data_IF_611698573071
#
_entry.id   IF_611698573071
#
_cell.length_a   1.000
_cell.length_b   1.000
_cell.length_c   1.000
_cell.angle_alpha   90.00
_cell.angle_beta   90.00
_cell.angle_gamma   90.00
#
_symmetry.space_group_name_H-M   'P 1'
#
loop_
_entity.id
_entity.type
_entity.pdbx_description
1 polymer ?
#
# COMPACT_ATOMS: atom_id res chain seq x y z
N UNK A 1 -8.08 -39.42 10.64
CA UNK A 1 -8.19 -38.72 9.23
C UNK A 1 -8.31 -37.37 9.09
N UNK A 2 -6.96 -36.94 8.46
CA UNK A 2 -6.41 -35.89 8.20
C UNK A 2 -7.08 -35.00 7.44
N UNK A 3 -7.25 -34.23 7.28
CA UNK A 3 -7.27 -33.29 5.80
C UNK A 3 -7.01 -32.22 5.73
N UNK A 4 -5.69 -31.67 5.73
CA UNK A 4 -4.83 -30.69 4.86
C UNK A 4 -5.28 -30.40 3.59
N UNK A 5 -6.07 -28.80 3.70
CA UNK A 5 -6.46 -27.70 2.71
C UNK A 5 -5.49 -26.92 2.62
N UNK A 6 -4.08 -27.36 1.34
CA UNK A 6 -3.36 -26.16 0.89
C UNK A 6 -3.59 -25.77 0.11
N UNK A 7 -4.15 -24.06 0.02
CA UNK A 7 -4.30 -23.62 -1.11
C UNK A 7 -3.46 -23.04 -2.01
N UNK A 8 -2.88 -23.49 -2.85
CA UNK A 8 -1.93 -23.27 -3.53
C UNK A 8 -2.29 -22.02 -4.52
N UNK A 9 -2.05 -21.05 -4.39
CA UNK A 9 -2.13 -19.73 -5.08
C UNK A 9 -1.11 -19.64 -6.42
N UNK A 10 -1.42 -20.34 -7.28
CA UNK A 10 -0.94 -19.65 -8.70
C UNK A 10 -2.00 -18.80 -9.49
N UNK A 11 -1.41 -17.89 -9.67
CA UNK A 11 -1.78 -16.74 -10.29
C UNK A 11 -1.05 -15.42 -10.44
N UNK A 12 -0.35 -15.84 -12.13
CA UNK A 12 -0.41 -14.66 -12.98
C UNK A 12 1.14 -14.12 -13.28
N UNK A 13 2.07 -14.80 -13.57
CA UNK A 13 2.61 -14.11 -14.16
C UNK A 13 3.34 -13.38 -15.49
N UNK A 14 2.47 -12.30 -15.24
CA UNK A 14 2.05 -11.45 -16.64
C UNK A 14 2.97 -11.18 -16.95
N UNK A 15 3.99 -11.36 -17.97
CA UNK A 15 4.94 -11.13 -18.91
C UNK A 15 4.75 -9.57 -19.75
N UNK A 16 5.12 -8.43 -19.20
CA UNK A 16 4.60 -6.99 -19.99
C UNK A 16 6.34 -7.10 -21.03
N UNK A 17 6.17 -7.37 -21.94
CA UNK A 17 6.73 -6.93 -22.90
C UNK A 17 7.71 -5.56 -23.09
N UNK A 18 9.03 -5.51 -23.07
CA UNK A 18 9.67 -4.15 -23.71
C UNK A 18 9.39 -3.91 -24.54
N UNK A 19 8.38 -2.76 -24.74
CA UNK A 19 8.98 -1.90 -26.36
C UNK A 19 9.92 -0.74 -26.63
N UNK A 20 10.95 -1.38 -27.09
CA UNK A 20 12.18 -0.63 -27.31
C UNK A 20 12.10 -0.03 -28.62
N UNK A 21 12.28 1.20 -28.38
CA UNK A 21 12.04 2.44 -29.29
C UNK A 21 13.29 3.31 -29.28
N UNK A 22 13.91 2.73 -28.94
CA UNK A 22 15.60 3.96 -29.08
C UNK A 22 15.87 4.16 -30.56
N UNK A 23 15.42 5.12 -30.73
CA UNK A 23 16.50 6.06 -31.79
C UNK A 23 15.76 6.65 -32.91
N UNK A 24 16.28 8.35 -33.48
CA UNK A 24 16.33 9.08 -33.96
C UNK A 24 15.40 10.06 -34.08
N UNK A 25 15.41 11.38 -33.25
CA UNK A 25 16.29 12.42 -33.86
C UNK A 25 16.42 13.62 -33.19
N UNK A 26 17.78 13.96 -32.59
CA UNK A 26 17.92 14.92 -32.23
C UNK A 26 18.64 15.93 -33.51
N UNK A 27 17.95 17.39 -33.20
CA UNK A 27 18.56 18.57 -33.73
C UNK A 27 17.68 18.83 -34.74
N UNK A 28 16.93 20.22 -34.56
CA UNK A 28 17.83 21.09 -35.07
C UNK A 28 16.34 22.59 -34.89
N UNK A 29 17.21 23.45 -33.45
CA UNK A 29 16.81 24.88 -33.33
C UNK A 29 17.51 25.44 -34.63
N UNK A 30 16.30 26.07 -35.11
CA UNK A 30 17.31 27.58 -35.99
C UNK A 30 16.22 28.15 -37.18
N UNK A 31 15.95 29.36 -36.14
CA UNK A 31 15.36 30.50 -37.55
C UNK A 31 15.18 30.36 -39.05
N UNK A 32 13.49 31.11 -39.25
CA UNK A 32 13.59 32.13 -39.80
C UNK A 32 13.63 31.90 -41.61
N UNK A 33 12.59 33.19 -42.22
CA UNK A 33 12.28 33.16 -43.52
C UNK A 33 11.23 32.40 -44.18
N UNK A 34 10.42 33.46 -44.40
CA UNK A 34 9.20 33.57 -45.60
C UNK A 34 9.71 32.51 -46.76
N UNK A 35 8.46 32.19 -47.23
CA UNK A 35 8.17 32.91 -48.89
C UNK A 35 6.47 32.17 -49.09
N UNK A 36 5.47 33.03 -48.83
CA UNK A 36 4.79 33.03 -50.16
C UNK A 36 3.61 32.18 -50.47
N UNK A 37 2.49 32.61 -50.08
CA UNK A 37 1.01 32.65 -51.18
C UNK A 37 1.04 32.47 -51.85
N UNK A 38 0.36 32.27 -53.19
CA UNK A 38 -1.06 32.70 -53.67
C UNK A 38 -2.33 31.89 -53.76
N UNK A 39 -3.53 31.94 -53.45
CA UNK A 39 -4.76 32.22 -53.92
C UNK A 39 -5.36 31.25 -54.52
N UNK A 40 -6.50 30.85 -54.60
CA UNK A 40 -8.10 31.46 -54.56
C UNK A 40 -8.71 30.05 -54.12
N UNK A 41 -9.87 29.90 -53.56
CA UNK A 41 -11.23 30.28 -54.22
C UNK A 41 -12.65 30.36 -53.17
N UNK A 42 -13.15 30.92 -52.64
CA UNK A 42 -14.35 31.10 -51.95
C UNK A 42 -15.47 29.66 -52.48
N UNK A 43 -15.94 29.05 -50.91
CA UNK A 43 -17.51 28.96 -51.52
C UNK A 43 -17.58 28.55 -49.86
N UNK A 44 -18.95 29.39 -49.61
CA UNK A 44 -20.13 29.96 -48.64
C UNK A 44 -20.21 28.27 -47.83
N UNK A 45 -19.76 28.70 -46.73
CA UNK A 45 -20.20 27.38 -45.53
C UNK A 45 -21.91 27.83 -45.56
N UNK A 46 -22.38 26.46 -45.23
CA UNK A 46 -23.91 25.70 -44.19
C UNK A 46 -22.81 26.14 -42.89
N UNK A 47 -23.71 27.12 -42.28
CA UNK A 47 -23.05 27.51 -40.43
C UNK A 47 -23.54 26.09 -39.94
N UNK A 48 -22.99 25.10 -39.77
CA UNK A 48 -23.78 23.67 -39.21
C UNK A 48 -24.00 24.65 -37.60
N UNK A 49 -25.76 25.10 -37.70
CA UNK A 49 -26.29 25.66 -36.51
C UNK A 49 -25.62 24.80 -35.54
N UNK A 50 -24.35 25.18 -34.74
CA UNK A 50 -24.26 23.98 -33.30
C UNK A 50 -25.62 23.79 -32.57
N UNK A 51 -26.10 22.81 -32.90
CA UNK A 51 -27.17 22.48 -31.94
C UNK A 51 -26.34 22.24 -30.41
N UNK A 52 -26.32 22.96 -29.75
CA UNK A 52 -25.62 23.11 -28.19
C UNK A 52 -26.71 21.52 -27.90
N UNK A 53 -26.11 20.46 -27.85
CA UNK A 53 -26.48 19.50 -27.31
C UNK A 53 -26.09 19.77 -25.70
N UNK A 54 -27.44 20.29 -24.72
CA UNK A 54 -27.08 20.20 -23.42
C UNK A 54 -27.30 18.38 -23.02
N UNK A 55 -25.99 18.24 -23.39
CA UNK A 55 -25.48 16.72 -22.72
C UNK A 55 -25.26 17.37 -20.93
N UNK A 56 -26.69 17.41 -20.74
CA UNK A 56 -27.00 17.49 -18.43
C UNK A 56 -26.42 16.64 -18.07
N UNK A 57 -25.67 15.82 -17.85
CA UNK A 57 -25.25 15.07 -17.01
C UNK A 57 -25.29 15.71 -15.70
N UNK A 58 -26.52 15.65 -15.11
CA UNK A 58 -26.52 15.76 -13.51
C UNK A 58 -25.39 15.03 -13.02
N UNK A 59 -24.72 16.03 -12.58
CA UNK A 59 -23.52 15.93 -11.89
C UNK A 59 -23.52 15.69 -10.25
N UNK A 60 -23.79 14.02 -10.19
CA UNK A 60 -24.02 13.74 -8.87
C UNK A 60 -22.64 14.10 -7.97
N UNK A 61 -22.91 14.92 -6.87
CA UNK A 61 -22.10 15.11 -6.33
C UNK A 61 -21.28 13.70 -5.06
N UNK A 62 -20.30 13.43 -4.79
CA UNK A 62 -19.96 12.21 -4.00
C UNK A 62 -20.53 13.04 -2.85
N UNK A 63 -21.33 12.05 -2.00
CA UNK A 63 -21.46 12.06 -0.89
C UNK A 63 -20.97 12.41 -0.34
N UNK A 64 -20.87 13.39 1.25
CA UNK A 64 -19.54 14.01 2.26
C UNK A 64 -18.72 12.61 2.80
N UNK A 65 -19.41 11.59 3.08
CA UNK A 65 -18.81 10.43 3.80
C UNK A 65 -17.68 9.80 2.54
N UNK A 66 -18.46 9.63 1.14
CA UNK A 66 -17.50 9.47 -0.10
C UNK A 66 -16.39 10.35 -0.20
N UNK A 67 -16.51 11.52 -0.01
CA UNK A 67 -15.54 12.87 -0.22
C UNK A 67 -14.39 12.30 1.21
N UNK A 68 -14.82 12.01 2.05
CA UNK A 68 -13.76 12.07 3.76
C UNK A 68 -13.12 10.90 3.56
N UNK A 69 -13.65 9.68 2.57
CA UNK A 69 -13.09 8.67 2.38
C UNK A 69 -11.97 8.87 1.63
N UNK A 70 -12.46 9.18 0.15
CA UNK A 70 -11.67 9.38 -0.79
C UNK A 70 -10.35 10.47 -0.50
N UNK A 71 -10.25 11.67 0.62
CA UNK A 71 -9.72 12.51 0.95
C UNK A 71 -8.59 11.42 1.66
N UNK A 72 -9.33 10.76 2.76
CA UNK A 72 -8.45 9.77 3.31
C UNK A 72 -7.24 8.44 2.69
N UNK A 73 -8.09 7.98 1.52
CA UNK A 73 -7.29 7.52 1.01
C UNK A 73 -6.28 8.12 0.35
N UNK A 74 -6.44 9.03 -0.42
CA UNK A 74 -5.70 9.79 -1.14
C UNK A 74 -4.44 10.28 -0.35
N UNK A 75 -4.73 10.81 0.92
CA UNK A 75 -3.96 11.16 1.80
C UNK A 75 -2.84 9.75 2.13
N UNK A 76 -3.11 8.87 2.53
CA UNK A 76 -2.86 7.59 2.62
C UNK A 76 -1.89 7.00 1.68
N UNK A 77 -2.03 7.36 0.03
CA UNK A 77 -1.28 6.32 -0.56
C UNK A 77 0.02 7.46 -0.74
N UNK A 78 -0.13 8.54 -0.74
CA UNK A 78 1.05 9.94 -0.51
C UNK A 78 1.48 9.45 0.12
N UNK A 79 1.44 9.31 1.56
CA UNK A 79 2.09 8.76 2.57
C UNK A 79 2.94 8.23 2.58
N UNK A 80 2.35 6.79 1.67
CA UNK A 80 3.34 5.71 1.33
C UNK A 80 4.04 5.93 0.42
N UNK A 81 3.38 6.44 -0.36
CA UNK A 81 5.12 6.54 -2.25
C UNK A 81 5.72 7.57 -1.52
N UNK A 82 6.19 8.59 -0.24
CA UNK A 82 6.79 9.35 -0.05
C UNK A 82 7.39 8.26 1.09
N UNK A 83 6.84 7.71 1.79
CA UNK A 83 7.57 6.53 2.73
C UNK A 83 8.66 5.88 1.77
N UNK A 84 8.19 5.20 0.69
CA UNK A 84 9.34 4.63 -0.47
C UNK A 84 9.94 4.76 -1.00
N UNK A 85 9.41 6.41 -1.21
CA UNK A 85 10.42 7.32 -2.19
C UNK A 85 11.63 7.47 -1.46
N UNK A 86 11.78 7.92 0.20
CA UNK A 86 12.66 8.26 1.18
C UNK A 86 13.50 7.14 1.11
N UNK A 87 12.49 5.77 1.77
CA UNK A 87 13.73 4.66 1.93
C UNK A 87 14.37 3.95 1.14
N UNK A 88 14.25 4.35 -0.53
CA UNK A 88 14.94 4.54 -1.59
C UNK A 88 15.94 5.73 -1.98
N UNK A 89 15.66 6.42 -1.60
CA UNK A 89 16.57 8.16 -1.36
C UNK A 89 17.66 7.92 -1.53
N UNK A 90 19.27 7.42 -2.29
CA UNK A 90 20.12 7.03 -2.30
C UNK A 90 20.87 8.49 -1.54
N UNK A 91 21.39 8.03 -0.42
CA UNK A 91 21.86 8.97 0.95
C UNK A 91 22.77 9.31 -0.06
N UNK A 92 23.45 10.59 -0.15
CA UNK A 92 24.51 10.97 -0.35
C UNK A 92 25.76 11.08 0.62
N UNK A 93 26.37 9.88 0.80
CA UNK A 93 27.52 9.44 1.64
C UNK A 93 28.67 10.61 1.14
N UNK A 94 29.20 11.50 2.37
CA UNK A 94 30.33 12.19 1.98
C UNK A 94 30.89 11.67 2.94
N UNK A 95 32.13 10.60 2.48
CA UNK A 95 32.92 10.10 2.99
C UNK A 95 34.09 10.61 2.63
N UNK A 96 35.07 10.95 3.77
CA UNK A 96 36.54 11.84 3.29
C UNK A 96 37.24 10.71 3.05
N UNK A 97 38.09 10.35 1.46
CA UNK A 97 38.46 9.82 0.94
C UNK A 97 39.56 9.20 2.28
N UNK A 98 39.39 7.69 2.28
CA UNK A 98 40.58 7.06 3.20
C UNK A 98 42.12 7.87 2.87
N UNK A 99 42.48 7.78 3.79
CA UNK A 99 43.75 7.88 3.91
C UNK A 99 44.77 6.50 3.24
N UNK A 100 45.42 6.70 2.53
CA UNK A 100 45.64 5.11 1.69
C UNK A 100 47.52 5.05 2.14
N UNK A 101 47.74 4.45 2.88
CA UNK A 101 49.11 4.47 4.02
C UNK A 101 49.10 5.56 5.00
N UNK A 102 49.20 4.64 6.24
CA UNK A 102 49.77 4.76 7.50
C UNK A 102 48.68 4.50 8.54
N UNK A 103 49.55 3.92 10.10
CA UNK A 103 48.61 3.16 10.89
C UNK A 103 47.55 3.83 10.85
N UNK A 104 46.17 2.56 11.05
CA UNK A 104 45.11 3.23 11.22
C UNK A 104 44.94 3.55 12.68
N UNK A 105 45.35 4.80 13.33
CA UNK A 105 45.31 5.47 14.78
C UNK A 105 44.31 4.34 15.76
N UNK A 106 44.96 4.17 16.81
CA UNK A 106 44.78 3.17 17.68
C UNK A 106 43.24 3.03 17.82
N UNK A 107 42.72 5.05 18.00
CA UNK A 107 41.75 5.12 18.31
C UNK A 107 40.32 4.73 17.83
N UNK A 108 40.92 4.92 16.20
CA UNK A 108 39.65 4.32 15.04
C UNK A 108 39.33 3.01 15.56
N UNK A 109 39.98 2.06 15.61
CA UNK A 109 40.00 0.79 16.08
C UNK A 109 39.25 0.45 16.96
N UNK A 110 39.48 1.15 18.39
CA UNK A 110 38.83 1.42 19.49
C UNK A 110 37.85 1.00 19.02
N UNK A 111 37.60 2.79 18.27
CA UNK A 111 36.20 3.01 18.01
C UNK A 111 35.24 2.47 17.11
N UNK A 112 35.59 1.71 15.68
CA UNK A 112 35.58 0.66 15.69
C UNK A 112 34.62 -0.47 16.63
N UNK A 113 35.87 -0.88 17.08
CA UNK A 113 35.14 -2.34 18.00
C UNK A 113 34.13 -1.61 18.94
N UNK A 114 33.91 -0.48 19.68
CA UNK A 114 33.41 -0.14 20.66
C UNK A 114 32.20 0.04 19.81
N UNK A 115 31.60 0.73 19.05
CA UNK A 115 30.96 0.69 18.06
C UNK A 115 30.02 -0.72 17.45
N UNK A 116 30.49 -1.83 17.42
CA UNK A 116 30.32 -3.01 16.98
C UNK A 116 29.78 -3.70 18.11
N UNK A 117 30.33 -3.64 19.53
CA UNK A 117 30.01 -4.22 20.75
C UNK A 117 28.39 -3.56 20.97
N UNK A 118 28.65 -2.13 21.12
CA UNK A 118 26.86 -1.54 21.48
C UNK A 118 26.17 -1.57 20.35
N UNK A 119 26.20 -1.51 18.85
CA UNK A 119 25.62 -2.12 17.83
C UNK A 119 24.97 -3.49 18.21
N UNK A 120 25.41 -4.40 17.85
CA UNK A 120 25.23 -5.66 18.66
C UNK A 120 23.93 -6.19 19.99
N UNK A 121 24.63 -4.88 20.92
CA UNK A 121 23.86 -5.40 22.49
C UNK A 121 22.45 -4.79 21.94
N UNK A 122 22.66 -2.98 21.42
CA UNK A 122 21.21 -2.50 21.53
C UNK A 122 20.45 -3.22 20.44
N UNK A 123 20.89 -4.01 19.25
CA UNK A 123 20.13 -4.65 17.93
C UNK A 123 19.50 -5.80 18.12
N UNK A 124 19.90 -6.59 19.70
CA UNK A 124 19.35 -7.72 20.43
C UNK A 124 18.48 -6.92 21.37
N UNK A 125 18.75 -6.50 21.63
CA UNK A 125 17.79 -6.02 23.04
C UNK A 125 16.29 -5.25 22.22
N UNK A 126 16.46 -4.59 21.34
CA UNK A 126 15.30 -3.96 20.47
C UNK A 126 14.56 -5.16 19.83
N UNK A 127 15.38 -6.01 19.32
CA UNK A 127 15.07 -7.62 18.70
C UNK A 127 13.69 -8.59 19.76
N UNK A 128 14.38 -8.61 20.90
CA UNK A 128 13.50 -9.16 22.41
C UNK A 128 12.32 -8.28 22.46
N UNK A 129 12.98 -6.85 22.80
CA UNK A 129 11.18 -6.23 23.24
C UNK A 129 10.21 -6.03 21.80
N UNK A 130 10.75 -6.05 20.57
CA UNK A 130 9.56 -6.37 19.76
C UNK A 130 8.94 -7.78 19.54
N UNK A 131 9.78 -9.15 19.82
CA UNK A 131 9.10 -10.02 19.76
C UNK A 131 8.07 -9.75 21.29
N UNK A 132 8.90 -9.84 22.32
CA UNK A 132 7.99 -9.63 23.40
C UNK A 132 6.41 -8.75 23.44
N UNK A 133 6.50 -7.68 22.77
CA UNK A 133 5.39 -7.07 22.19
C UNK A 133 4.57 -8.08 21.32
N UNK A 134 5.21 -8.83 20.26
CA UNK A 134 4.17 -9.64 19.51
C UNK A 134 3.96 -10.80 20.28
N UNK A 135 4.33 -11.27 21.48
CA UNK A 135 3.44 -12.53 22.17
C UNK A 135 2.65 -11.78 22.68
N UNK A 136 2.65 -10.80 23.58
CA UNK A 136 1.09 -9.92 24.31
C UNK A 136 0.41 -9.75 23.78
N UNK A 137 0.67 -8.95 22.52
CA UNK A 137 -0.75 -9.16 21.06
C UNK A 137 -1.15 -10.33 20.95
N UNK A 138 -0.41 -11.05 20.38
CA UNK A 138 -0.94 -12.61 20.15
C UNK A 138 -1.67 -13.43 21.25
N UNK A 139 -1.68 -12.92 22.63
CA UNK A 139 -1.90 -13.63 24.04
C UNK A 139 -3.35 -12.92 24.23
N UNK A 140 -3.27 -11.42 23.84
CA UNK A 140 -4.44 -10.52 24.13
C UNK A 140 -5.69 -11.15 22.92
N UNK A 141 -5.34 -11.13 21.95
CA UNK A 141 -6.23 -11.56 20.68
C UNK A 141 -6.71 -12.89 20.77
N UNK A 142 -5.91 -14.26 21.59
CA UNK A 142 -6.33 -15.38 22.10
C UNK A 142 -7.35 -15.58 23.31
N UNK A 143 -6.84 -14.69 24.02
CA UNK A 143 -8.05 -14.58 25.22
C UNK A 143 -9.39 -13.98 24.66
N UNK A 144 -9.33 -12.98 23.63
CA UNK A 144 -10.64 -12.55 23.57
C UNK A 144 -11.28 -13.74 22.47
N UNK A 145 -10.42 -14.14 21.49
CA UNK A 145 -11.34 -15.43 21.22
C UNK A 145 -11.67 -16.61 21.56
N UNK A 146 -10.86 -17.03 22.71
CA UNK A 146 -11.53 -17.92 24.17
C UNK A 146 -12.80 -17.31 24.59
N UNK A 147 -12.97 -16.11 24.87
CA UNK A 147 -13.77 -15.53 25.40
C UNK A 147 -15.36 -15.04 25.01
N UNK A 148 -15.00 -14.83 23.62
CA UNK A 148 -15.95 -15.00 22.61
C UNK A 148 -16.54 -16.94 22.07
N UNK A 149 -15.67 -17.50 21.91
CA UNK A 149 -15.68 -19.22 21.91
C UNK A 149 -16.83 -19.08 23.28
N UNK A 150 -16.14 -19.28 24.61
CA UNK A 150 -16.90 -19.77 25.78
C UNK A 150 -18.35 -18.95 25.64
N UNK A 151 -18.72 -17.63 24.80
CA UNK A 151 -19.98 -16.63 25.10
C UNK A 151 -20.52 -17.28 24.34
N UNK A 152 -20.03 -17.97 22.92
CA UNK A 152 -21.07 -18.52 22.29
C UNK A 152 -21.28 -20.21 22.52
N UNK A 153 -20.42 -20.80 23.64
CA UNK A 153 -20.96 -22.21 24.15
C UNK A 153 -21.86 -21.40 25.17
N UNK A 154 -22.08 -20.82 25.78
CA UNK A 154 -22.56 -20.42 26.98
C UNK A 154 -24.20 -19.94 26.50
N UNK A 155 -24.14 -19.34 25.05
CA UNK A 155 -25.51 -19.04 24.59
C UNK A 155 -26.12 -20.80 23.93
N UNK A 156 -25.25 -21.13 23.33
CA UNK A 156 -25.97 -22.76 22.69
C UNK A 156 -26.68 -23.31 24.16
N UNK A 157 -25.70 -23.27 24.77
CA UNK A 157 -26.64 -24.28 26.20
C UNK A 157 -27.90 -23.87 26.76
N UNK A 158 -27.50 -22.07 26.73
CA UNK A 158 -28.84 -21.78 26.93
C UNK A 158 -30.37 -21.93 26.10
N UNK A 159 -29.92 -21.26 24.73
CA UNK A 159 -31.27 -21.86 24.08
C UNK A 159 -31.51 -23.04 23.55
N UNK A 160 -30.35 -24.52 24.07
CA UNK A 160 -30.69 -25.33 24.15
C UNK A 160 -31.62 -26.22 25.30
N UNK A 161 -31.28 -25.26 26.37
CA UNK A 161 -32.22 -25.38 27.76
C UNK A 161 -33.66 -25.01 27.40
N UNK A 162 -33.68 -23.91 26.62
CA UNK A 162 -34.69 -23.30 26.86
C UNK A 162 -35.72 -24.14 25.90
N UNK A 163 -35.04 -24.74 25.03
CA UNK A 163 -35.80 -25.23 24.05
C UNK A 163 -35.92 -26.67 24.53
N UNK A 164 -35.32 -27.25 25.44
CA UNK A 164 -35.60 -28.51 26.02
C UNK A 164 -36.97 -28.32 27.10
N UNK A 165 -37.07 -27.11 27.83
CA UNK A 165 -38.04 -26.83 28.59
C UNK A 165 -39.27 -26.35 28.04
N UNK A 166 -39.32 -26.00 27.21
CA UNK A 166 -40.29 -25.97 26.35
C UNK A 166 -40.74 -27.26 25.75
N UNK A 167 -40.32 -28.37 25.20
CA UNK A 167 -40.14 -29.38 24.94
C UNK A 167 -41.08 -30.37 26.20
N UNK A 168 -40.60 -30.12 27.25
CA UNK A 168 -41.29 -30.92 28.60
C UNK A 168 -42.32 -30.28 28.89
N UNK A 169 -42.89 -29.21 28.55
CA UNK A 169 -44.09 -28.19 28.70
C UNK A 169 -44.80 -28.77 28.20
N UNK A 170 -44.55 -28.79 26.33
CA UNK A 170 -45.82 -29.42 25.94
C UNK A 170 -46.20 -30.65 25.90
N UNK A 171 -45.29 -31.48 26.33
CA UNK A 171 -45.41 -32.89 26.60
C UNK A 171 -46.05 -33.33 27.92
N UNK A 172 -46.15 -32.67 29.49
CA UNK A 172 -47.13 -32.48 30.02
C UNK A 172 -48.42 -31.96 30.09
N UNK A 173 -48.71 -31.47 28.77
CA UNK A 173 -50.05 -31.12 28.86
C UNK A 173 -50.93 -31.58 27.55
N UNK A 174 -50.49 -32.52 27.47
CA UNK A 174 -50.93 -33.91 26.81
C UNK A 174 -51.61 -34.69 27.56
#
# INVERSE_FOLDING_TARGET
MSYSRTYRNSNGVGAYRRNRNEGRNEGQAATGIQAEQPQQEETAAPSLERVNRRDGFTMFRPDEKKRAHLTEMARQEEEQANAHREARRVRRVHERPARVGGSTGYNTVINQKQKAVTSASKGLEMQKKREKWQQEKREREERELQEKKAKARAQVARVGCEIFRAFLTLHTLT
#
